data_IF_345122306560
#
_entry.id   IF_345122306560
#
_cell.length_a   1.000
_cell.length_b   1.000
_cell.length_c   1.000
_cell.angle_alpha   90.00
_cell.angle_beta   90.00
_cell.angle_gamma   90.00
#
_symmetry.space_group_name_H-M   'P 1'
#
loop_
_entity.id
_entity.type
_entity.pdbx_description
1 polymer ?
#
# COMPACT_ATOMS: atom_id res chain seq x y z
N UNK A 1 -11.31 -19.31 20.13
CA UNK A 1 -10.64 -17.96 20.13
C UNK A 1 -10.18 -17.96 18.33
N UNK A 2 -10.67 -18.78 17.63
CA UNK A 2 -10.09 -19.40 16.51
C UNK A 2 -11.45 -18.20 15.21
N UNK A 3 -12.79 -18.08 16.03
CA UNK A 3 -13.97 -17.51 15.69
C UNK A 3 -14.04 -15.95 14.94
N UNK A 4 -13.43 -15.53 16.46
CA UNK A 4 -13.15 -14.00 16.45
C UNK A 4 -12.36 -13.46 15.73
N UNK A 5 -10.88 -14.29 15.67
CA UNK A 5 -9.73 -13.81 14.73
C UNK A 5 -10.30 -14.31 12.91
N UNK A 6 -11.29 -14.94 12.58
CA UNK A 6 -11.43 -15.35 11.54
C UNK A 6 -12.62 -14.67 11.04
N UNK A 7 -13.78 -14.01 12.00
CA UNK A 7 -14.29 -12.69 11.87
C UNK A 7 -13.42 -11.52 11.52
N UNK A 8 -12.89 -10.82 12.15
CA UNK A 8 -11.79 -9.96 11.84
C UNK A 8 -11.04 -10.00 10.66
N UNK A 9 -10.57 -11.06 10.03
CA UNK A 9 -9.82 -11.07 8.96
C UNK A 9 -10.43 -11.00 7.64
N UNK A 10 -12.28 -11.44 7.81
CA UNK A 10 -13.21 -11.10 6.58
C UNK A 10 -13.27 -9.77 6.96
N UNK A 11 -13.50 -9.54 7.67
CA UNK A 11 -13.85 -7.53 8.34
C UNK A 11 -12.65 -7.01 7.18
N UNK A 12 -11.43 -7.25 7.42
CA UNK A 12 -10.21 -6.53 6.78
C UNK A 12 -10.11 -7.28 5.45
N UNK A 13 -10.65 -8.06 5.02
CA UNK A 13 -10.54 -8.53 3.70
C UNK A 13 -11.62 -7.89 2.79
N UNK A 14 -12.59 -7.65 3.69
CA UNK A 14 -14.24 -7.03 3.20
C UNK A 14 -14.10 -5.49 2.84
N UNK A 15 -12.74 -4.83 3.24
CA UNK A 15 -12.78 -3.38 2.99
C UNK A 15 -12.19 -3.09 1.53
N UNK A 16 -11.40 -3.87 1.05
CA UNK A 16 -11.16 -4.02 -0.33
C UNK A 16 -12.15 -4.67 -1.40
N UNK A 17 -12.69 -6.25 -0.75
CA UNK A 17 -13.29 -6.81 -1.71
C UNK A 17 -15.06 -7.03 -1.54
N UNK A 18 -14.86 -6.19 -0.33
CA UNK A 18 -16.68 -6.34 -0.21
C UNK A 18 -17.89 -5.61 -1.02
N UNK A 19 -17.58 -4.98 -1.74
CA UNK A 19 -18.41 -4.17 -2.79
C UNK A 19 -18.40 -5.09 -3.86
N UNK A 20 -17.33 -5.66 -3.95
CA UNK A 20 -17.14 -6.56 -5.25
C UNK A 20 -18.23 -7.85 -5.35
N UNK A 21 -18.77 -7.94 -7.68
CA UNK A 21 -19.24 -9.39 -7.49
C UNK A 21 -18.45 -10.56 -7.70
N UNK A 22 -18.11 -11.19 -6.32
CA UNK A 22 -16.87 -12.27 -6.31
C UNK A 22 -18.11 -13.63 -6.44
N UNK A 23 -17.30 -14.74 -7.79
CA UNK A 23 -18.19 -15.93 -7.25
C UNK A 23 -17.99 -16.55 -6.04
N UNK A 24 -16.68 -16.75 -5.55
CA UNK A 24 -16.76 -17.37 -4.24
C UNK A 24 -15.01 -16.82 -3.45
N UNK A 25 -15.85 -16.76 -1.94
CA UNK A 25 -14.57 -16.53 -1.04
C UNK A 25 -14.45 -17.68 -0.21
N UNK A 26 -13.30 -18.44 -0.14
CA UNK A 26 -13.43 -19.27 0.61
C UNK A 26 -11.49 -19.12 1.79
N UNK A 27 -12.52 -19.70 3.02
CA UNK A 27 -10.95 -19.10 4.07
C UNK A 27 -9.72 -20.35 3.78
N UNK A 28 -8.91 -19.69 4.10
CA UNK A 28 -7.75 -21.00 3.58
C UNK A 28 -6.23 -20.62 4.68
N UNK A 29 -5.55 -21.66 4.77
CA UNK A 29 -4.67 -21.29 6.46
C UNK A 29 -3.46 -20.36 5.39
N UNK A 30 -3.12 -20.62 4.08
CA UNK A 30 -2.12 -19.61 3.78
C UNK A 30 -2.48 -19.82 2.05
N UNK A 31 -2.71 -18.54 1.32
CA UNK A 31 -2.89 -17.29 2.11
C UNK A 31 -4.59 -17.52 3.18
N UNK A 32 -4.73 -16.30 3.71
CA UNK A 32 -5.25 -16.54 4.43
C UNK A 32 -6.98 -16.83 4.20
N UNK A 33 -6.88 -16.05 2.45
CA UNK A 33 -8.34 -16.73 1.56
C UNK A 33 -7.55 -16.89 -0.05
N UNK A 34 -8.48 -17.70 0.00
CA UNK A 34 -8.88 -18.20 -1.61
C UNK A 34 -10.20 -17.25 -2.11
N UNK A 35 -9.99 -16.42 -3.14
CA UNK A 35 -10.81 -15.43 -4.09
C UNK A 35 -10.89 -15.97 -5.27
N UNK A 36 -12.51 -16.79 -5.56
CA UNK A 36 -12.66 -16.96 -7.42
C UNK A 36 -13.57 -15.71 -8.14
N UNK A 37 -12.82 -14.96 -9.05
CA UNK A 37 -13.99 -13.71 -9.70
C UNK A 37 -14.80 -14.81 -10.43
N UNK A 38 -14.79 -15.27 -11.22
CA UNK A 38 -15.73 -15.54 -12.13
C UNK A 38 -15.69 -17.53 -11.49
N UNK A 39 -16.71 -18.25 -11.91
CA UNK A 39 -16.80 -19.35 -12.31
C UNK A 39 -16.05 -20.42 -12.73
N UNK A 40 -15.12 -19.60 -13.60
CA UNK A 40 -14.44 -20.35 -14.72
C UNK A 40 -12.89 -19.67 -14.49
N UNK A 41 -12.54 -18.87 -13.26
CA UNK A 41 -11.54 -18.35 -13.32
C UNK A 41 -10.59 -19.01 -12.35
N UNK A 42 -8.83 -19.52 -12.71
CA UNK A 42 -8.18 -19.70 -11.02
C UNK A 42 -8.13 -18.56 -9.99
N UNK A 43 -8.23 -19.09 -8.86
CA UNK A 43 -8.82 -18.39 -7.77
C UNK A 43 -7.52 -17.93 -7.37
N UNK A 44 -6.89 -16.73 -6.82
CA UNK A 44 -6.11 -15.72 -6.37
C UNK A 44 -6.07 -15.78 -5.11
N UNK A 45 -5.00 -15.24 -4.40
CA UNK A 45 -4.81 -15.41 -2.82
C UNK A 45 -4.86 -14.23 -2.14
N UNK A 46 -5.56 -14.21 -1.14
CA UNK A 46 -5.29 -12.75 -0.39
C UNK A 46 -5.07 -13.15 0.94
N UNK A 47 -3.79 -12.52 0.99
CA UNK A 47 -3.08 -12.08 2.68
C UNK A 47 -3.85 -11.28 3.86
N UNK A 48 -4.39 -11.33 4.64
CA UNK A 48 -4.59 -10.03 5.54
C UNK A 48 -4.12 -9.98 6.89
N UNK A 49 -3.36 -8.68 7.16
CA UNK A 49 -2.62 -8.68 8.75
C UNK A 49 -3.22 -6.94 9.10
N UNK A 50 -3.23 -7.12 10.10
CA UNK A 50 -3.00 -6.03 11.19
C UNK A 50 -2.33 -4.95 11.49
N UNK A 51 -2.35 -3.91 11.58
CA UNK A 51 -1.00 -2.93 11.95
C UNK A 51 -1.05 -2.25 13.00
N UNK A 52 -0.32 -2.60 14.22
CA UNK A 52 -0.32 -1.62 15.40
C UNK A 52 1.22 -0.55 15.51
N UNK A 53 0.35 1.16 15.79
CA UNK A 53 1.75 1.32 15.77
C UNK A 53 2.80 1.01 17.11
N UNK A 54 1.91 0.34 18.09
CA UNK A 54 2.55 -0.54 19.05
C UNK A 54 2.26 -1.85 19.70
N UNK A 55 3.08 -2.49 20.43
CA UNK A 55 2.04 -3.62 21.17
C UNK A 55 0.84 -3.23 22.15
N UNK A 56 1.58 -2.12 22.69
CA UNK A 56 0.88 -1.71 23.60
C UNK A 56 -0.78 -1.41 23.01
N UNK A 57 -0.57 -0.60 21.62
CA UNK A 57 -2.03 -0.35 21.12
C UNK A 57 -2.41 -1.42 20.77
N UNK A 58 -2.00 -2.34 20.02
CA UNK A 58 -2.49 -4.23 20.04
C UNK A 58 -3.09 -4.60 21.54
N UNK A 59 -2.35 -4.38 22.54
CA UNK A 59 -3.01 -5.10 23.91
C UNK A 59 -4.41 -4.17 24.26
N UNK A 60 -4.08 -2.74 24.07
CA UNK A 60 -5.50 -1.92 24.32
C UNK A 60 -6.52 -2.10 23.36
N UNK A 61 -6.43 -2.56 22.17
CA UNK A 61 -7.31 -2.55 21.59
C UNK A 61 -7.98 -4.31 22.04
N UNK A 62 -7.07 -4.79 21.46
CA UNK A 62 -7.41 -6.78 21.82
C UNK A 62 -7.47 -7.49 23.29
N UNK A 63 -7.21 -6.99 24.36
CA UNK A 63 -8.27 -7.21 25.26
C UNK A 63 -9.10 -6.23 25.80
N UNK A 64 -10.29 -6.90 25.64
CA UNK A 64 -11.51 -6.65 26.31
C UNK A 64 -11.67 -6.22 27.35
N UNK A 65 -12.22 -4.76 27.90
CA UNK A 65 -12.02 -3.87 29.07
C UNK A 65 -10.77 -3.86 29.28
N UNK A 66 -9.53 -4.62 28.55
CA UNK A 66 -8.30 -3.45 29.28
C UNK A 66 -8.52 -1.85 29.68
N UNK A 67 -8.37 -1.19 28.48
CA UNK A 67 -8.25 0.23 28.34
C UNK A 67 -9.66 0.68 29.59
N UNK A 68 -10.48 0.52 29.76
CA UNK A 68 -11.31 0.38 31.33
C UNK A 68 -10.97 -0.10 32.46
N UNK A 69 -9.96 -0.63 32.14
CA UNK A 69 -9.66 -1.33 33.88
C UNK A 69 -8.28 -0.44 34.23
N UNK A 70 -7.48 0.03 32.99
CA UNK A 70 -6.79 1.20 33.33
C UNK A 70 -7.33 2.79 33.89
N UNK A 71 -8.40 2.83 33.23
CA UNK A 71 -8.95 4.33 33.17
C UNK A 71 -9.72 4.28 34.96
N UNK A 72 -10.05 3.05 35.61
CA UNK A 72 -10.57 3.04 36.52
C UNK A 72 -9.79 2.73 37.47
N UNK A 73 -8.33 2.98 37.07
CA UNK A 73 -6.96 2.54 37.98
C UNK A 73 -6.55 1.34 38.31
N UNK A 74 -6.93 0.53 37.54
CA UNK A 74 -6.24 -0.53 37.20
C UNK A 74 -4.67 -0.98 37.01
N UNK A 75 -3.64 -2.34 37.22
CA UNK A 75 -2.53 -1.88 37.32
C UNK A 75 -2.37 -2.16 35.57
N UNK A 76 -1.19 -2.07 34.97
CA UNK A 76 -0.65 -2.28 33.46
C UNK A 76 -0.31 -3.55 33.69
N UNK A 77 -0.73 -4.50 32.69
CA UNK A 77 -1.03 -5.73 32.31
C UNK A 77 0.81 -6.46 32.27
N UNK A 78 1.44 -5.33 31.30
CA UNK A 78 2.46 -5.77 31.04
C UNK A 78 3.64 -4.30 31.08
N UNK A 79 4.77 -4.56 31.55
CA UNK A 79 5.71 -3.88 31.78
C UNK A 79 5.67 -2.93 30.59
N UNK A 80 6.36 -2.88 29.20
CA UNK A 80 6.16 -2.45 28.49
C UNK A 80 5.09 -1.25 28.42
N UNK A 81 3.66 -1.66 28.71
CA UNK A 81 2.77 -0.84 28.27
C UNK A 81 2.68 0.46 29.62
N UNK A 82 3.28 0.06 30.66
CA UNK A 82 3.70 1.36 31.66
C UNK A 82 4.33 2.12 31.32
N UNK A 83 5.66 1.94 30.08
CA UNK A 83 6.16 2.85 30.03
C UNK A 83 6.15 3.34 28.61
N UNK A 84 5.01 2.61 27.99
CA UNK A 84 4.43 3.54 26.46
C UNK A 84 3.15 4.57 26.51
N UNK A 85 2.48 4.20 28.16
CA UNK A 85 1.06 5.18 28.59
C UNK A 85 1.37 5.42 29.75
N UNK A 86 0.90 7.10 30.05
CA UNK A 86 0.39 7.75 31.29
C UNK A 86 -1.42 7.72 31.37
N UNK A 87 -1.63 7.01 32.89
CA UNK A 87 -2.94 7.64 32.94
C UNK A 87 -2.67 8.79 34.05
N UNK A 88 -3.31 8.99 34.37
CA UNK A 88 -3.46 10.64 35.21
C UNK A 88 -4.76 11.46 34.76
N UNK A 89 -5.41 11.97 35.71
CA UNK A 89 -6.16 13.39 35.43
C UNK A 89 -6.06 14.32 34.40
N UNK A 90 -6.50 14.67 33.25
CA UNK A 90 -6.63 15.50 32.46
C UNK A 90 -7.55 16.85 32.39
N UNK A 91 -7.38 17.90 31.74
CA UNK A 91 -8.28 19.01 31.64
C UNK A 91 -8.92 18.90 30.40
N UNK A 92 -10.10 19.46 29.94
CA UNK A 92 -9.93 19.41 28.35
C UNK A 92 -10.39 20.69 28.39
N UNK A 93 -9.70 21.36 27.40
CA UNK A 93 -9.41 23.10 27.33
C UNK A 93 -9.88 23.49 25.62
N UNK A 94 -11.12 24.09 25.62
CA UNK A 94 -11.46 25.20 24.50
C UNK A 94 -10.43 25.49 23.34
N UNK A 95 -10.59 25.85 22.32
CA UNK A 95 -10.12 26.76 21.54
C UNK A 95 -9.14 28.07 22.05
N UNK A 96 -10.08 28.34 22.68
CA UNK A 96 -9.56 29.84 23.78
C UNK A 96 -8.66 29.73 24.97
N UNK A 97 -8.69 28.52 24.96
CA UNK A 97 -7.95 28.17 26.50
C UNK A 97 -8.83 28.18 27.62
N UNK A 98 -9.85 28.56 27.40
CA UNK A 98 -11.32 28.16 28.62
C UNK A 98 -11.26 26.86 28.95
N UNK A 99 -11.03 26.15 30.13
CA UNK A 99 -11.26 24.88 30.91
C UNK A 99 -12.63 24.52 30.49
N UNK A 100 -12.94 23.84 29.79
CA UNK A 100 -14.55 23.20 29.68
C UNK A 100 -14.86 21.75 30.85
N UNK A 101 -13.59 21.23 31.12
CA UNK A 101 -13.75 20.10 32.21
C UNK A 101 -12.71 19.61 32.45
N UNK A 102 -12.71 19.71 34.51
CA UNK A 102 -11.55 19.33 35.33
C UNK A 102 -11.53 17.33 36.27
N UNK A 103 -10.11 16.93 35.43
CA UNK A 103 -10.45 16.03 36.19
C UNK A 103 -10.25 14.98 35.41
N UNK A 104 -11.10 14.86 34.38
CA UNK A 104 -11.22 13.31 33.32
C UNK A 104 -9.68 12.61 33.51
N UNK A 105 -9.71 11.54 33.84
CA UNK A 105 -8.91 10.42 33.69
C UNK A 105 -8.92 9.93 32.36
N UNK A 106 -7.97 9.91 31.59
CA UNK A 106 -7.32 9.55 30.68
C UNK A 106 -6.32 8.79 30.43
N UNK A 107 -5.89 8.40 29.14
CA UNK A 107 -4.95 7.67 28.62
C UNK A 107 -4.15 8.32 27.72
N UNK A 108 -2.64 8.95 28.01
CA UNK A 108 -1.74 9.48 27.04
C UNK A 108 -0.79 8.62 26.80
N UNK A 109 -0.44 8.55 25.31
CA UNK A 109 0.29 7.87 24.71
C UNK A 109 1.63 8.89 23.50
N UNK A 110 2.96 8.49 23.04
CA UNK A 110 3.56 9.06 22.15
C UNK A 110 2.97 7.77 21.04
N UNK A 111 3.01 8.62 19.91
CA UNK A 111 2.26 7.85 18.72
C UNK A 111 3.65 8.14 18.11
N UNK A 112 4.25 6.82 17.51
CA UNK A 112 5.77 7.07 16.38
C UNK A 112 5.12 7.65 14.94
N UNK A 113 6.17 8.92 14.84
CA UNK A 113 5.94 9.71 13.73
C UNK A 113 5.93 8.60 12.14
N UNK A 114 5.18 9.17 11.18
CA UNK A 114 4.68 8.25 10.22
C UNK A 114 5.35 7.27 9.75
N UNK A 115 6.99 8.38 9.37
CA UNK A 115 8.05 7.02 8.46
C UNK A 115 8.65 5.83 9.30
N UNK A 116 8.36 6.43 10.97
CA UNK A 116 9.22 5.49 11.69
C UNK A 116 7.27 3.86 11.45
N UNK A 117 6.16 4.33 11.24
CA UNK A 117 5.26 3.41 10.91
C UNK A 117 5.17 2.82 10.01
N UNK A 118 5.97 3.56 8.72
CA UNK A 118 6.11 2.88 7.26
C UNK A 118 7.17 2.28 7.33
N UNK A 119 8.22 2.30 7.77
CA UNK A 119 8.91 1.33 8.20
C UNK A 119 8.56 -0.22 8.58
N UNK A 120 7.80 0.08 9.60
CA UNK A 120 7.14 -1.11 10.21
C UNK A 120 6.08 -1.96 9.61
N UNK A 121 5.40 -0.87 8.36
CA UNK A 121 4.71 -1.56 7.82
C UNK A 121 5.35 -2.44 6.51
N UNK A 122 6.74 -1.99 5.91
CA UNK A 122 7.63 -2.18 4.71
C UNK A 122 7.46 -3.73 5.48
N UNK A 123 8.42 -3.69 6.85
CA UNK A 123 9.00 -4.90 7.36
C UNK A 123 7.60 -6.36 7.44
N UNK A 124 6.64 -5.84 7.49
CA UNK A 124 5.53 -6.26 7.48
C UNK A 124 5.22 -7.04 6.26
N UNK A 125 5.02 -6.28 5.33
CA UNK A 125 5.00 -6.71 4.04
C UNK A 125 5.86 -7.42 3.43
N UNK A 126 7.19 -7.45 3.60
CA UNK A 126 8.36 -8.50 3.92
C UNK A 126 7.95 -9.88 4.70
N UNK A 127 7.80 -9.73 5.99
CA UNK A 127 7.55 -10.75 6.63
C UNK A 127 6.46 -11.34 6.22
N UNK A 128 5.34 -11.17 5.53
CA UNK A 128 4.08 -11.82 5.04
C UNK A 128 4.57 -12.45 3.85
N UNK A 129 5.45 -12.06 2.76
CA UNK A 129 6.02 -12.83 1.84
C UNK A 129 6.29 -13.81 1.84
N UNK A 130 7.27 -14.11 2.48
CA UNK A 130 8.39 -14.81 3.46
C UNK A 130 7.89 -16.37 3.20
N UNK A 131 7.97 -16.87 2.14
CA UNK A 131 7.26 -18.97 2.22
C UNK A 131 6.26 -18.88 1.35
N UNK A 132 6.12 -17.64 0.89
CA UNK A 132 4.44 -17.87 0.01
C UNK A 132 5.01 -18.54 -1.48
N UNK A 133 6.36 -18.00 -1.79
CA UNK A 133 6.55 -18.61 -3.48
C UNK A 133 6.22 -20.01 -3.83
N UNK A 134 6.13 -21.23 -3.04
CA UNK A 134 5.94 -22.44 -3.12
C UNK A 134 4.23 -23.22 -2.92
N UNK A 135 3.24 -22.16 -2.09
CA UNK A 135 2.20 -23.07 -1.37
C UNK A 135 0.98 -22.78 -2.08
N UNK A 136 0.83 -22.46 -2.87
CA UNK A 136 -0.72 -22.65 -3.64
C UNK A 136 -0.35 -22.16 -5.21
N UNK A 137 -1.62 -22.97 -6.17
CA UNK A 137 -2.11 -22.80 -6.85
C UNK A 137 -2.65 -22.08 -7.43
N UNK A 138 -2.51 -20.44 -7.29
CA UNK A 138 -3.49 -19.69 -7.23
C UNK A 138 -2.80 -18.92 -8.41
N UNK A 139 -3.66 -18.08 -8.69
CA UNK A 139 -3.43 -17.51 -10.29
C UNK A 139 -2.36 -16.22 -9.99
N UNK A 140 -1.99 -15.40 -8.99
CA UNK A 140 -1.58 -14.47 -7.91
C UNK A 140 -1.52 -14.43 -6.33
N UNK A 141 -1.06 -13.60 -5.59
CA UNK A 141 -1.83 -13.56 -3.94
C UNK A 141 -1.29 -11.80 -3.79
N UNK A 142 -2.44 -11.35 -3.05
CA UNK A 142 -2.66 -10.19 -3.25
C UNK A 142 -2.50 -10.01 -1.45
N UNK A 143 -1.60 -8.73 -0.73
CA UNK A 143 -2.15 -8.53 0.66
C UNK A 143 -2.41 -7.20 1.10
N UNK A 144 -3.74 -7.16 2.05
CA UNK A 144 -4.18 -6.16 2.47
C UNK A 144 -3.53 -5.67 4.05
N UNK A 145 -3.05 -4.76 4.37
CA UNK A 145 -2.83 -4.25 5.66
C UNK A 145 -3.41 -3.32 6.43
N UNK A 146 -4.16 -3.61 7.41
CA UNK A 146 -5.66 -3.21 7.65
C UNK A 146 -4.68 -2.01 8.75
N UNK A 147 -4.30 -0.86 8.99
CA UNK A 147 -3.80 0.75 9.58
C UNK A 147 -4.93 0.75 10.70
N UNK A 148 -5.15 -0.35 12.14
CA UNK A 148 -5.97 -0.66 13.08
C UNK A 148 -5.56 0.97 14.57
N UNK A 149 -4.60 1.33 14.05
CA UNK A 149 -3.63 2.37 14.80
C UNK A 149 -4.11 3.86 14.68
N UNK A 150 -4.73 3.97 13.04
CA UNK A 150 -5.05 5.32 12.60
C UNK A 150 -3.78 6.61 12.31
N UNK A 151 -2.77 5.74 12.15
CA UNK A 151 -1.69 6.70 11.94
C UNK A 151 -1.34 7.81 11.70
N UNK A 152 -2.67 7.32 10.10
CA UNK A 152 -2.55 8.31 9.07
C UNK A 152 -3.54 9.83 9.22
N UNK A 153 -4.63 9.46 10.29
CA UNK A 153 -5.28 9.83 9.94
C UNK A 153 -5.92 11.58 9.84
N UNK A 154 -4.86 12.03 10.37
CA UNK A 154 -3.75 13.28 10.18
C UNK A 154 -3.46 14.14 9.07
N UNK A 155 -2.92 12.63 8.21
CA UNK A 155 -2.38 13.01 6.61
C UNK A 155 -3.30 13.05 5.84
N UNK A 156 -3.50 14.12 4.80
CA UNK A 156 -3.87 14.55 4.07
C UNK A 156 -3.54 13.58 2.52
N UNK A 157 -4.39 13.39 2.52
CA UNK A 157 -4.35 12.01 0.86
C UNK A 157 -2.42 12.86 0.06
N UNK A 158 -2.65 14.38 -0.15
CA UNK A 158 -1.58 14.53 -1.36
C UNK A 158 -0.73 14.38 -0.78
N UNK A 159 -0.56 14.44 0.55
CA UNK A 159 0.57 14.49 1.49
C UNK A 159 1.52 12.73 1.68
N UNK A 160 0.34 12.02 1.44
CA UNK A 160 0.36 10.79 1.74
C UNK A 160 2.07 10.34 1.22
N UNK A 161 1.99 10.05 -0.14
CA UNK A 161 3.30 9.60 -0.99
C UNK A 161 4.65 10.23 -0.06
N UNK A 162 4.72 11.78 0.04
CA UNK A 162 5.69 12.44 0.80
C UNK A 162 5.99 11.70 2.66
N UNK A 163 5.04 11.40 2.89
CA UNK A 163 4.70 11.87 4.46
C UNK A 163 5.36 9.87 4.91
N UNK A 164 4.61 9.13 3.90
CA UNK A 164 4.44 7.51 4.69
C UNK A 164 4.83 6.66 3.37
N UNK A 165 5.18 7.10 2.17
CA UNK A 165 5.46 6.09 0.97
C UNK A 165 7.07 6.36 0.81
N UNK A 166 7.88 6.07 1.98
CA UNK A 166 9.20 6.44 2.05
C UNK A 166 9.98 5.07 1.36
N UNK A 167 11.26 5.56 1.18
CA UNK A 167 12.23 4.68 0.37
C UNK A 167 12.23 3.03 1.19
N UNK A 168 11.72 2.82 2.64
CA UNK A 168 12.07 1.42 2.71
C UNK A 168 10.60 1.15 2.58
N UNK A 169 9.23 1.56 2.44
CA UNK A 169 8.17 1.57 1.76
C UNK A 169 7.96 0.86 0.51
N UNK A 170 8.63 2.06 -0.30
CA UNK A 170 8.84 1.63 -1.59
C UNK A 170 9.45 0.27 -2.20
N UNK A 171 10.94 0.03 -1.69
CA UNK A 171 11.39 -1.29 -1.44
C UNK A 171 10.86 -2.45 -0.96
N UNK A 172 9.81 -2.56 -0.35
CA UNK A 172 8.95 -3.54 0.01
C UNK A 172 7.86 -3.74 -0.90
N UNK A 173 7.38 -2.44 -1.78
CA UNK A 173 6.66 -2.62 -2.83
C UNK A 173 6.86 -2.78 -3.85
N UNK A 174 8.36 -2.58 -4.33
CA UNK A 174 9.34 -3.07 -5.61
C UNK A 174 9.57 -4.70 -5.36
N UNK A 175 10.02 -5.26 -3.94
CA UNK A 175 10.69 -6.55 -3.97
C UNK A 175 9.58 -7.69 -3.57
N UNK A 176 8.46 -7.46 -2.93
CA UNK A 176 7.36 -8.34 -2.61
C UNK A 176 6.70 -9.14 -3.23
N UNK A 177 6.23 -10.53 -3.21
CA UNK A 177 5.50 -11.49 -4.21
C UNK A 177 4.52 -11.48 -4.63
N UNK A 178 3.82 -10.40 -3.71
CA UNK A 178 2.40 -10.09 -3.65
C UNK A 178 2.27 -9.16 -4.92
N UNK A 179 0.90 -9.37 -5.95
CA UNK A 179 0.75 -8.94 -7.30
C UNK A 179 -0.04 -7.50 -6.70
N UNK A 180 -0.70 -7.35 -6.09
CA UNK A 180 -1.00 -5.64 -4.97
C UNK A 180 -0.79 -5.90 -3.44
N UNK A 181 -0.06 -4.92 -3.19
CA UNK A 181 -0.01 -4.24 -1.05
C UNK A 181 -1.59 -3.44 -1.33
N UNK A 182 -2.60 -3.38 -0.39
CA UNK A 182 -3.58 -2.49 -0.18
C UNK A 182 -3.46 -2.19 1.25
N UNK A 183 -2.81 -0.89 1.56
CA UNK A 183 -2.94 -0.06 2.88
C UNK A 183 -4.23 0.54 2.89
N UNK A 184 -5.35 -0.02 4.08
CA UNK A 184 -6.32 0.27 4.93
C UNK A 184 -6.01 1.11 5.77
N UNK A 185 -6.47 2.43 5.80
CA UNK A 185 -6.31 2.94 6.59
C UNK A 185 -7.23 4.60 6.54
N UNK A 186 -6.83 5.46 7.73
CA UNK A 186 -8.00 7.02 7.22
C UNK A 186 -6.77 8.20 6.88
N UNK A 187 -7.59 8.86 5.81
CA UNK A 187 -7.16 10.10 5.03
C UNK A 187 -8.02 10.83 4.89
N UNK A 188 -7.61 12.02 5.28
CA UNK A 188 -8.69 13.37 5.09
C UNK A 188 -10.17 13.20 5.90
N UNK A 189 -9.61 12.18 6.94
CA UNK A 189 -10.94 11.80 7.96
C UNK A 189 -12.04 10.64 7.35
N UNK A 190 -11.44 10.05 6.24
CA UNK A 190 -11.93 9.25 5.17
C UNK A 190 -11.24 7.59 5.50
N UNK A 191 -11.99 6.64 5.72
CA UNK A 191 -11.54 5.45 5.47
C UNK A 191 -11.43 5.03 3.62
N UNK A 192 -9.97 4.74 3.85
CA UNK A 192 -9.63 4.46 2.04
C UNK A 192 -8.61 3.39 2.23
N UNK A 193 -8.84 3.04 1.44
CA UNK A 193 -7.19 1.83 0.91
C UNK A 193 -6.18 2.65 -0.25
N UNK A 194 -5.48 2.38 -0.18
CA UNK A 194 -4.21 3.19 -0.94
C UNK A 194 -3.40 1.36 -1.37
N UNK A 195 -3.68 1.51 -2.67
CA UNK A 195 -2.87 0.48 -3.55
C UNK A 195 -1.07 0.66 -4.14
N UNK A 196 -0.60 0.26 -3.04
CA UNK A 196 1.12 0.63 -2.92
C UNK A 196 1.80 0.31 -4.52
N UNK A 197 2.02 -0.68 -4.88
CA UNK A 197 2.45 -1.19 -6.47
C UNK A 197 1.69 -0.40 -7.49
N UNK A 198 0.32 0.21 -7.38
CA UNK A 198 0.28 1.17 -8.48
C UNK A 198 0.75 2.36 -8.09
N UNK A 199 0.45 3.05 -6.67
CA UNK A 199 1.34 4.28 -6.42
C UNK A 199 2.52 4.26 -6.75
N UNK A 200 3.49 3.31 -6.77
CA UNK A 200 4.46 3.03 -7.10
C UNK A 200 4.59 3.02 -8.77
N UNK A 201 3.96 2.24 -9.26
CA UNK A 201 4.13 2.38 -10.61
C UNK A 201 3.65 4.09 -11.38
N UNK A 202 2.56 4.63 -11.05
CA UNK A 202 2.42 6.23 -11.25
C UNK A 202 4.11 6.95 -10.64
N UNK A 203 4.16 6.88 -9.98
CA UNK A 203 5.66 7.81 -9.11
C UNK A 203 6.94 7.06 -10.43
N UNK A 204 7.09 6.12 -10.77
CA UNK A 204 7.82 5.57 -11.43
C UNK A 204 7.95 6.68 -13.05
N UNK A 205 6.60 5.98 -13.21
CA UNK A 205 6.34 6.83 -14.54
C UNK A 205 6.00 8.38 -14.48
N UNK A 206 5.99 9.19 -13.30
CA UNK A 206 6.04 10.28 -13.58
C UNK A 206 7.67 10.76 -13.89
N UNK A 207 8.31 10.29 -12.66
CA UNK A 207 10.03 10.68 -12.93
C UNK A 207 10.22 10.12 -14.27
N UNK A 208 10.29 9.12 -14.78
CA UNK A 208 10.04 9.33 -16.13
C UNK A 208 10.33 10.07 -17.58
N UNK A 209 8.83 9.79 -17.29
CA UNK A 209 8.29 11.06 -18.39
C UNK A 209 9.22 12.55 -18.16
N UNK A 210 8.97 12.93 -17.16
CA UNK A 210 9.69 14.09 -16.39
C UNK A 210 11.32 14.32 -17.10
N UNK A 211 11.84 13.34 -17.27
CA UNK A 211 12.95 12.97 -16.90
C UNK A 211 13.17 13.07 -18.71
N UNK A 212 12.25 12.13 -19.57
CA UNK A 212 12.76 12.01 -21.01
C UNK A 212 12.34 13.94 -21.51
N UNK A 213 11.76 14.74 -20.88
CA UNK A 213 11.53 16.05 -21.24
C UNK A 213 12.81 16.57 -20.60
N UNK A 214 13.01 16.84 -19.53
CA UNK A 214 13.96 17.64 -19.16
C UNK A 214 15.80 17.35 -19.65
N UNK A 215 16.03 16.24 -20.27
CA UNK A 215 17.36 15.74 -20.87
C UNK A 215 17.29 15.71 -22.54
N UNK A 216 16.16 16.07 -22.90
CA UNK A 216 16.01 15.56 -24.60
C UNK A 216 16.24 14.34 -25.01
N UNK A 217 15.81 13.15 -24.08
CA UNK A 217 15.80 11.45 -24.40
C UNK A 217 14.57 11.09 -24.95
N UNK A 218 13.88 11.99 -24.98
CA UNK A 218 12.51 11.76 -25.62
C UNK A 218 12.54 11.13 -27.26
N UNK A 219 13.40 12.12 -28.01
CA UNK A 219 13.54 11.72 -29.08
C UNK A 219 14.50 10.60 -29.38
N UNK A 220 15.44 10.57 -28.19
CA UNK A 220 15.93 8.74 -28.09
C UNK A 220 14.75 7.30 -28.52
N UNK A 221 13.80 7.74 -27.78
CA UNK A 221 12.80 6.79 -27.66
C UNK A 221 11.45 6.89 -27.83
N UNK A 222 11.17 7.63 -29.14
CA UNK A 222 10.23 8.21 -29.99
C UNK A 222 9.75 7.09 -30.42
N UNK A 223 8.12 7.27 -30.19
CA UNK A 223 7.37 5.89 -30.81
C UNK A 223 7.28 4.90 -29.44
N UNK A 224 8.57 4.52 -29.01
CA UNK A 224 8.68 3.34 -27.72
C UNK A 224 8.67 4.42 -26.43
N UNK A 225 8.06 4.86 -26.23
CA UNK A 225 8.12 5.80 -24.56
C UNK A 225 8.00 4.64 -23.70
N UNK A 226 6.73 3.86 -23.92
CA UNK A 226 5.95 2.40 -22.80
C UNK A 226 7.62 1.48 -23.06
N UNK A 227 8.23 0.88 -24.11
CA UNK A 227 8.94 -0.28 -24.11
C UNK A 227 10.23 0.60 -23.49
N UNK A 228 10.56 1.49 -23.35
CA UNK A 228 11.84 2.24 -22.36
C UNK A 228 10.85 2.33 -21.08
N UNK A 229 10.18 2.36 -20.78
CA UNK A 229 9.45 2.75 -19.70
C UNK A 229 9.66 1.22 -18.91
N UNK A 230 9.27 0.08 -20.00
CA UNK A 230 8.73 -1.34 -19.35
C UNK A 230 10.11 -1.73 -18.73
N UNK A 231 11.21 -1.56 -19.55
CA UNK A 231 12.90 -2.15 -19.57
C UNK A 231 13.02 -1.02 -17.97
N UNK A 232 13.38 0.15 -18.17
CA UNK A 232 13.41 1.02 -16.86
C UNK A 232 12.56 0.55 -15.45
N UNK A 233 11.39 0.27 -15.53
CA UNK A 233 10.64 -0.50 -14.42
C UNK A 233 11.28 -1.47 -14.02
N UNK A 234 11.30 -2.92 -15.23
CA UNK A 234 11.77 -4.00 -14.57
C UNK A 234 13.57 -4.10 -14.06
N UNK A 235 14.08 -2.81 -14.72
CA UNK A 235 15.34 -3.28 -13.84
C UNK A 235 15.78 -2.71 -12.86
N UNK A 236 14.44 -2.00 -12.25
CA UNK A 236 14.06 -1.40 -10.61
C UNK A 236 13.43 -2.04 -9.83
N UNK A 237 12.51 -3.75 -10.25
CA UNK A 237 11.88 -3.96 -9.08
C UNK A 237 12.14 -5.40 -9.56
N UNK A 238 11.80 -6.25 -8.67
CA UNK A 238 12.00 -7.73 -8.69
C UNK A 238 10.42 -8.48 -8.89
N UNK A 239 9.48 -8.11 -8.77
CA UNK A 239 8.47 -8.39 -9.11
C UNK A 239 8.02 -8.39 -11.21
N UNK A 240 7.42 -9.13 -11.40
CA UNK A 240 7.57 -9.17 -12.81
C UNK A 240 6.57 -7.90 -13.84
N UNK A 241 7.85 -7.16 -14.65
CA UNK A 241 6.98 -6.31 -15.16
C UNK A 241 6.35 -6.79 -17.05
N UNK A 242 5.40 -6.31 -17.58
CA UNK A 242 4.76 -7.06 -18.50
C UNK A 242 4.85 -5.90 -19.26
N UNK A 243 4.94 -5.89 -20.84
CA UNK A 243 3.78 -5.19 -21.28
C UNK A 243 2.99 -5.27 -22.72
N UNK A 244 2.06 -5.00 -23.47
CA UNK A 244 1.54 -4.87 -24.29
C UNK A 244 0.87 -4.05 -25.17
N UNK A 245 1.47 -4.18 -27.22
CA UNK A 245 1.09 -3.23 -27.74
C UNK A 245 -0.74 -3.08 -28.15
N UNK A 246 -1.15 -1.73 -27.89
CA UNK A 246 -1.91 -1.47 -28.61
C UNK A 246 -1.93 -0.77 -29.53
N UNK A 247 -3.32 -0.37 -30.84
CA UNK A 247 -3.30 0.33 -31.35
C UNK A 247 -2.99 1.72 -30.79
N UNK A 248 -3.28 1.89 -29.61
CA UNK A 248 -3.03 3.27 -28.84
C UNK A 248 -1.36 3.64 -28.15
N UNK A 249 -1.05 2.89 -28.44
CA UNK A 249 0.62 2.90 -27.83
C UNK A 249 0.77 1.76 -27.21
N UNK A 250 1.87 1.92 -26.55
CA UNK A 250 2.44 0.32 -25.47
C UNK A 250 1.77 0.36 -24.14
N UNK A 251 0.68 -0.13 -23.21
CA UNK A 251 0.51 -0.40 -21.96
C UNK A 251 1.66 -1.36 -21.39
N UNK A 252 2.25 -0.74 -20.16
CA UNK A 252 3.08 -1.40 -19.17
C UNK A 252 2.35 -1.58 -17.98
N UNK A 253 2.61 -3.34 -17.84
CA UNK A 253 2.04 -3.80 -16.38
C UNK A 253 2.83 -4.25 -15.38
N UNK A 254 2.49 -3.76 -14.43
CA UNK A 254 2.92 -3.92 -12.85
C UNK A 254 1.99 -4.11 -11.95
N UNK A 255 1.92 -4.87 -11.43
CA UNK A 255 0.92 -5.74 -10.25
C UNK A 255 -0.48 -5.99 -10.37
N UNK A 256 -1.49 -4.80 -10.38
CA UNK A 256 -2.49 -4.94 -10.90
C UNK A 256 -3.16 -3.69 -11.71
N UNK A 257 -2.12 -3.08 -12.30
CA UNK A 257 -2.38 -2.19 -13.26
C UNK A 257 -1.73 -2.10 -14.29
N UNK A 258 -1.79 -1.84 -15.29
CA UNK A 258 -1.91 -1.00 -16.61
C UNK A 258 -1.70 0.27 -16.81
N UNK A 259 -0.52 0.96 -17.37
CA UNK A 259 -0.05 2.44 -17.83
C UNK A 259 0.56 2.43 -19.14
N UNK A 260 -0.28 3.25 -19.85
CA UNK A 260 -0.23 3.38 -21.17
C UNK A 260 0.65 5.05 -21.42
N UNK A 261 1.48 5.51 -21.92
CA UNK A 261 2.48 6.42 -22.11
C UNK A 261 2.38 6.91 -23.18
N UNK A 262 1.97 8.33 -23.38
CA UNK A 262 2.25 9.13 -24.63
C UNK A 262 3.71 10.04 -24.03
N UNK A 263 4.41 10.58 -25.02
CA UNK A 263 5.61 11.18 -24.78
C UNK A 263 5.50 12.85 -24.18
N UNK A 264 3.85 12.84 -23.54
CA UNK A 264 3.65 14.08 -22.60
C UNK A 264 3.03 13.39 -21.43
N UNK A 265 3.14 12.10 -21.00
CA UNK A 265 2.62 11.70 -19.71
C UNK A 265 1.72 10.35 -19.69
N UNK A 266 1.37 10.01 -18.69
CA UNK A 266 0.28 9.40 -18.70
C UNK A 266 -0.85 9.32 -19.32
N UNK A 267 -0.87 8.88 -20.09
CA UNK A 267 -2.71 8.44 -21.12
C UNK A 267 -3.59 7.83 -20.59
N UNK A 268 -3.54 6.80 -20.19
CA UNK A 268 -4.16 5.70 -19.52
C UNK A 268 -4.02 4.97 -18.60
N UNK A 269 -4.49 4.58 -17.73
CA UNK A 269 -4.98 4.03 -16.38
C UNK A 269 -5.89 2.91 -16.29
N UNK A 270 -5.23 1.64 -16.56
CA UNK A 270 -6.08 0.46 -16.20
C UNK A 270 -6.11 -0.55 -15.31
N UNK A 271 -6.83 -0.41 -14.36
CA UNK A 271 -7.00 -1.94 -13.06
C UNK A 271 -7.85 -2.52 -13.95
N UNK A 272 -6.67 -3.84 -13.43
CA UNK A 272 -7.32 -5.03 -13.64
C UNK A 272 -8.08 -5.68 -12.97
N UNK A 273 -8.27 -5.39 -11.46
CA UNK A 273 -9.12 -5.95 -10.73
C UNK A 273 -8.95 -7.29 -10.33
N UNK A 274 -7.82 -7.96 -10.24
CA UNK A 274 -7.48 -9.30 -10.41
C UNK A 274 -7.73 -10.01 -11.19
N UNK A 275 -8.02 -9.58 -12.13
CA UNK A 275 -8.29 -10.51 -13.82
C UNK A 275 -6.86 -10.79 -14.07
N UNK A 276 -6.77 -11.89 -14.84
CA UNK A 276 -5.74 -12.39 -15.72
C UNK A 276 -5.30 -11.32 -16.54
N UNK A 277 -4.15 -10.92 -17.33
CA UNK A 277 -3.84 -10.04 -17.95
C UNK A 277 -3.99 -11.05 -19.40
N UNK A 278 -3.86 -10.08 -20.47
CA UNK A 278 -4.45 -10.78 -21.77
C UNK A 278 -3.01 -11.51 -22.10
N UNK A 279 -3.15 -12.75 -22.68
CA UNK A 279 -1.90 -13.54 -23.02
C UNK A 279 -1.41 -13.11 -23.90
N UNK A 280 -0.99 -12.08 -24.58
CA UNK A 280 -0.24 -11.03 -25.31
C UNK A 280 0.83 -10.27 -24.89
N UNK A 281 0.54 -10.41 -23.30
CA UNK A 281 1.53 -9.31 -22.64
C UNK A 281 2.96 -10.19 -22.84
N UNK A 282 3.78 -9.14 -22.45
CA UNK A 282 5.59 -9.91 -22.70
C UNK A 282 6.68 -9.14 -21.81
N UNK A 283 7.45 -9.87 -21.56
CA UNK A 283 8.45 -8.89 -20.77
C UNK A 283 9.48 -8.55 -21.83
N UNK A 284 9.99 -6.97 -21.07
CA UNK A 284 10.43 -6.24 -21.67
C UNK A 284 11.89 -6.50 -22.67
N UNK A 285 12.33 -5.84 -23.31
CA UNK A 285 13.45 -6.06 -24.11
C UNK A 285 14.64 -4.94 -23.01
N UNK A 286 16.00 -5.56 -22.79
CA UNK A 286 16.47 -4.65 -22.00
C UNK A 286 17.33 -3.74 -22.45
N UNK A 287 17.27 -4.17 -23.75
CA UNK A 287 17.86 -4.01 -25.04
C UNK A 287 18.01 -1.51 -24.44
N UNK A 288 16.69 -1.40 -24.28
CA UNK A 288 15.95 -0.32 -24.31
C UNK A 288 16.84 0.46 -23.37
N UNK A 289 17.52 0.04 -21.65
CA UNK A 289 18.05 0.36 -20.99
C UNK A 289 19.63 1.35 -21.90
N UNK A 290 19.92 0.31 -22.52
CA UNK A 290 21.10 0.99 -23.13
C UNK A 290 20.64 2.07 -24.18
N UNK A 291 19.71 2.24 -24.81
CA UNK A 291 18.74 2.90 -25.92
C UNK A 291 18.67 4.95 -25.44
N UNK A 292 18.18 4.39 -23.58
CA UNK A 292 17.69 5.43 -22.86
C UNK A 292 19.22 6.42 -22.62
N UNK A 293 20.10 5.42 -22.38
CA UNK A 293 21.66 6.10 -21.72
C UNK A 293 21.83 6.07 -20.29
N UNK A 294 22.88 5.69 -19.79
CA UNK A 294 23.25 6.04 -18.52
C UNK A 294 23.14 7.46 -17.79
N UNK A 295 23.41 8.82 -19.30
CA UNK A 295 23.45 10.18 -18.97
C UNK A 295 21.93 10.10 -18.02
N UNK A 296 20.58 9.41 -18.62
CA UNK A 296 19.38 9.54 -18.51
C UNK A 296 19.32 9.04 -17.58
N UNK A 297 19.80 7.89 -16.64
CA UNK A 297 19.48 7.41 -15.57
C UNK A 297 20.45 7.99 -14.29
N UNK A 298 21.27 8.91 -14.54
CA UNK A 298 22.00 9.51 -13.37
C UNK A 298 21.16 10.87 -13.38
N UNK A 299 20.27 11.26 -13.93
CA UNK A 299 19.62 12.82 -14.34
C UNK A 299 18.20 12.56 -13.77
N UNK A 300 17.34 10.69 -13.81
CA UNK A 300 16.50 10.52 -13.38
C UNK A 300 16.44 10.56 -11.34
N UNK A 301 17.57 9.88 -10.88
CA UNK A 301 18.10 9.79 -9.56
C UNK A 301 18.47 11.56 -9.16
N UNK A 302 18.81 12.40 -10.06
CA UNK A 302 18.78 13.84 -9.62
C UNK A 302 17.26 14.20 -9.45
N UNK A 303 16.08 13.55 -10.54
CA UNK A 303 15.29 14.30 -10.60
C UNK A 303 14.39 13.86 -9.11
N UNK A 304 14.56 12.44 -8.14
CA UNK A 304 14.14 12.29 -7.51
C UNK A 304 14.09 12.88 -5.90
N UNK A 305 15.06 13.38 -5.74
CA UNK A 305 16.09 14.16 -4.97
C UNK A 305 15.53 15.73 -5.14
N UNK A 306 14.44 16.28 -6.63
CA UNK A 306 14.89 17.60 -6.81
C UNK A 306 13.48 17.78 -6.90
N UNK A 307 12.50 16.67 -7.31
CA UNK A 307 11.45 16.93 -7.58
C UNK A 307 10.07 16.45 -6.72
N UNK A 308 8.76 17.11 -6.11
CA UNK A 308 8.08 16.35 -5.38
C UNK A 308 7.19 15.59 -6.54
N UNK A 309 6.91 14.28 -5.95
CA UNK A 309 5.16 13.98 -6.62
C UNK A 309 4.16 14.04 -5.85
N UNK A 310 3.24 14.13 -6.26
CA UNK A 310 2.06 14.10 -5.10
C UNK A 310 0.92 14.19 -6.25
N UNK A 311 0.10 13.00 -5.10
CA UNK A 311 -1.07 12.52 -5.69
C UNK A 311 -2.24 12.07 -4.95
N UNK A 312 -3.51 12.03 -5.31
CA UNK A 312 -4.63 11.63 -4.23
C UNK A 312 -5.14 10.23 -4.66
N UNK A 313 -4.18 9.60 -4.81
CA UNK A 313 -4.51 7.97 -5.43
C UNK A 313 -4.80 7.55 -3.72
N UNK A 314 -5.60 7.01 -3.49
CA UNK A 314 -6.70 6.69 -2.69
C UNK A 314 -8.61 6.22 -3.27
N UNK A 315 -8.64 4.83 -2.69
CA UNK A 315 -10.41 4.30 -2.63
C UNK A 315 -11.06 4.33 -1.69
N UNK A 316 -11.97 4.87 -1.90
CA UNK A 316 -13.02 4.47 -0.31
C UNK A 316 -12.71 2.78 -0.31
N UNK A 317 -12.72 2.45 1.04
CA UNK A 317 -13.03 1.44 1.27
C UNK A 317 -14.82 1.04 1.02
N UNK A 318 -15.21 -0.99 1.03
CA UNK A 318 -16.16 -1.02 0.74
C UNK A 318 -17.00 -0.83 2.40
N UNK A 319 -18.39 -0.06 2.46
CA UNK A 319 -19.14 0.45 2.99
C UNK A 319 -19.24 -0.76 4.05
N UNK A 320 -19.01 -1.22 5.19
CA UNK A 320 -19.16 -2.46 5.83
C UNK A 320 -21.03 -2.38 6.07
N UNK A 321 -21.42 -3.78 5.30
CA UNK A 321 -22.50 -4.26 5.89
C UNK A 321 -23.19 -4.96 6.98
#
# INVERSE_FOLDING_TARGET
>A
MDSRKKVRERRILDLVYGDRSLHAVREHERPDFLIQSTASSTPFGVEVTEFFDSETSARLDRIDGYMGELLDGGPFRHKHDAQAAEVGPMDVVAPDGSVVATGIIGLIREIPPPRECARRVAERIQAKGEGLSDVTRCSHLNLIVSDDSRVLATVKREDFYRRFFIPELQDAARSTVFREVFLCTILDDEHVYVPLKQLLLFTEAFFFVRTLFETGAREQVEGAHGRAFAAYLASRVEAPVLFQAHATGVEVLFGDTGVVLDGRGVRTLRSYRDSAFDGDAVAPDESWLGAIGSQFLAALEGARLTHTFRSNLAFAVAKGR
#
